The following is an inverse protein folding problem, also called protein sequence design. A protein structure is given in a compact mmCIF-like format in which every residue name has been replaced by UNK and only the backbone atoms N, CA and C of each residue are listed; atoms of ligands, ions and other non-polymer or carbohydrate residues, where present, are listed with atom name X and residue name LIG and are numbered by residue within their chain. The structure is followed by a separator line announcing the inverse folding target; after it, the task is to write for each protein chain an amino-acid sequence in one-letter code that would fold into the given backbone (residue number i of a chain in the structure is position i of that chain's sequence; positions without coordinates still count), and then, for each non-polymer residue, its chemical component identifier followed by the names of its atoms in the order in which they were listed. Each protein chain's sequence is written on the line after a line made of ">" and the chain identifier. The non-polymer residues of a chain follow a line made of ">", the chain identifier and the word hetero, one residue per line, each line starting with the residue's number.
data_IF_794744356038
#
_entry.id   IF_794744356038
#
_cell.length_a   1.000
_cell.length_b   1.000
_cell.length_c   1.000
_cell.angle_alpha   90.00
_cell.angle_beta   90.00
_cell.angle_gamma   90.00
#
_symmetry.space_group_name_H-M   'P 1'
#
loop_
_entity.id
_entity.type
_entity.pdbx_description
1 polymer ?
#
# COMPACT_ATOMS: atom_id res chain seq x y z
N UNK A 1 6.53 17.08 22.35
CA UNK A 1 6.65 18.36 23.52
C UNK A 1 5.94 17.39 24.62
N UNK A 2 6.88 17.65 25.72
CA UNK A 2 6.33 17.47 27.08
C UNK A 2 5.19 18.53 27.66
N UNK A 3 3.97 18.54 27.89
CA UNK A 3 3.22 19.63 28.35
C UNK A 3 2.99 19.29 29.74
N UNK A 4 3.63 20.27 30.64
CA UNK A 4 3.65 20.47 32.03
C UNK A 4 2.28 21.42 32.40
N UNK A 5 1.68 20.48 33.13
CA UNK A 5 0.24 21.02 33.72
C UNK A 5 1.22 21.60 35.28
N UNK A 6 0.68 22.64 35.11
CA UNK A 6 0.32 23.72 36.70
C UNK A 6 -1.02 23.40 37.30
N UNK A 7 -0.85 23.06 39.02
CA UNK A 7 -1.90 22.63 39.34
C UNK A 7 -1.61 23.97 40.60
N UNK A 8 -2.58 24.68 41.22
CA UNK A 8 -2.29 25.72 42.02
C UNK A 8 -3.29 25.01 43.38
N UNK A 9 -1.81 24.90 44.40
CA UNK A 9 -2.69 24.80 45.28
C UNK A 9 -2.07 23.80 46.43
N UNK A 10 -0.57 23.15 46.62
CA UNK A 10 -0.15 22.51 47.26
C UNK A 10 1.55 22.93 47.35
N UNK A 11 1.06 23.80 49.42
CA UNK A 11 2.39 24.37 49.77
C UNK A 11 3.43 23.11 49.80
N UNK A 12 4.74 23.30 49.70
CA UNK A 12 5.77 22.35 49.76
C UNK A 12 5.75 22.24 51.03
N UNK A 13 5.97 21.46 52.21
CA UNK A 13 7.14 21.39 52.56
C UNK A 13 8.13 20.67 52.69
N UNK A 14 9.33 21.48 52.57
CA UNK A 14 10.49 20.70 51.70
C UNK A 14 11.13 19.35 53.11
N UNK A 15 11.27 17.78 52.65
CA UNK A 15 12.00 17.04 53.30
C UNK A 15 12.67 16.19 51.82
N UNK A 16 13.93 15.67 52.37
CA UNK A 16 15.22 15.27 51.70
C UNK A 16 15.25 13.95 51.15
N UNK A 17 14.02 13.66 49.96
CA UNK A 17 13.83 12.64 49.06
C UNK A 17 13.59 12.61 47.69
N UNK A 18 14.14 12.35 46.73
CA UNK A 18 13.36 13.29 44.94
C UNK A 18 12.34 12.60 45.21
N UNK A 19 11.73 12.77 43.73
CA UNK A 19 10.73 12.39 43.26
C UNK A 19 10.14 11.11 42.81
N UNK A 20 9.12 10.64 43.42
CA UNK A 20 8.26 9.44 43.71
C UNK A 20 7.62 9.33 42.16
N UNK A 21 8.14 8.04 41.06
CA UNK A 21 7.15 8.24 40.04
C UNK A 21 6.29 7.06 40.21
N UNK A 22 5.02 7.90 39.93
CA UNK A 22 3.47 6.62 39.98
C UNK A 22 3.34 6.48 38.69
N UNK A 23 3.03 5.50 38.36
CA UNK A 23 2.87 4.34 36.74
C UNK A 23 1.08 4.51 36.82
N UNK A 24 0.97 5.35 36.06
CA UNK A 24 -0.88 5.37 35.25
C UNK A 24 -0.84 4.17 34.38
N UNK A 25 -1.52 3.29 34.15
CA UNK A 25 -1.64 2.50 33.03
C UNK A 25 -3.61 2.50 33.12
N UNK A 26 -3.32 3.41 31.66
CA UNK A 26 -4.36 3.51 30.63
C UNK A 26 -4.96 2.27 29.84
N UNK A 27 -6.05 1.86 29.93
CA UNK A 27 -6.46 0.76 29.18
C UNK A 27 -7.82 1.40 28.52
N UNK A 28 -7.75 0.92 27.06
CA UNK A 28 -9.05 1.42 26.23
C UNK A 28 -9.52 0.12 26.36
N UNK A 29 -10.88 0.94 26.53
CA UNK A 29 -12.33 -0.51 25.95
C UNK A 29 -12.77 0.27 24.85
N UNK A 30 -13.13 -0.65 24.19
CA UNK A 30 -14.16 -0.53 22.97
C UNK A 30 -15.23 -0.54 22.77
N UNK A 31 -16.68 0.66 22.42
CA UNK A 31 -17.81 0.29 22.04
C UNK A 31 -18.51 1.25 21.25
N UNK A 32 -19.20 0.30 20.62
CA UNK A 32 -19.75 0.92 19.51
C UNK A 32 -21.42 1.37 19.56
N UNK A 33 -21.68 2.41 19.13
CA UNK A 33 -22.92 2.96 19.20
C UNK A 33 -22.78 4.55 18.88
N UNK A 34 -24.48 5.07 18.15
CA UNK A 34 -24.30 6.49 17.43
C UNK A 34 -25.42 7.23 18.11
N UNK A 35 -24.88 8.15 19.41
CA UNK A 35 -25.55 9.01 19.76
C UNK A 35 -24.66 9.11 21.70
N UNK A 36 -24.10 10.41 21.90
CA UNK A 36 -23.37 10.63 22.49
C UNK A 36 -23.93 10.65 24.20
N UNK A 37 -23.33 9.65 24.26
CA UNK A 37 -23.24 10.43 26.51
C UNK A 37 -21.99 8.88 26.91
N UNK A 38 -21.02 9.31 26.99
CA UNK A 38 -19.91 8.41 27.24
C UNK A 38 -19.43 9.03 28.96
N UNK A 39 -20.09 8.21 30.17
CA UNK A 39 -19.64 7.84 31.49
C UNK A 39 -17.96 7.42 31.53
N UNK A 40 -17.25 8.35 31.59
CA UNK A 40 -16.04 7.03 32.05
C UNK A 40 -15.45 7.36 33.71
N UNK A 41 -15.90 6.57 34.15
CA UNK A 41 -15.54 5.84 35.63
C UNK A 41 -14.65 5.54 35.23
N UNK A 42 -13.68 6.39 36.29
CA UNK A 42 -11.93 6.77 36.36
C UNK A 42 -12.01 6.14 37.90
N UNK A 43 -11.85 4.60 38.07
CA UNK A 43 -10.86 3.39 38.43
C UNK A 43 -9.52 3.78 38.98
N UNK A 44 -9.31 4.79 39.91
CA UNK A 44 -7.53 5.00 40.22
C UNK A 44 -7.35 3.69 41.74
N UNK A 45 -6.78 2.77 40.91
CA UNK A 45 -6.27 1.29 41.74
C UNK A 45 -4.74 1.64 41.88
N UNK A 46 -4.84 2.43 43.35
CA UNK A 46 -3.26 3.00 44.17
C UNK A 46 -2.43 1.22 44.23
N UNK A 47 -1.46 1.23 44.16
CA UNK A 47 -0.80 -0.35 44.31
C UNK A 47 0.09 0.36 45.32
N UNK A 48 0.18 0.19 47.11
CA UNK A 48 1.18 0.52 47.86
C UNK A 48 2.55 -0.28 47.81
N UNK A 49 3.86 0.77 47.65
CA UNK A 49 5.13 -0.02 47.58
C UNK A 49 5.69 -1.06 48.90
N UNK A 50 5.96 -2.19 48.74
CA UNK A 50 6.43 -3.00 49.92
C UNK A 50 7.44 -2.24 50.55
N UNK A 51 8.09 -2.31 51.79
CA UNK A 51 8.66 -1.06 52.60
C UNK A 51 8.58 -0.07 52.94
N UNK A 52 7.70 0.69 53.93
CA UNK A 52 8.43 1.44 54.63
C UNK A 52 7.28 1.55 56.31
N UNK A 53 7.60 1.81 57.29
CA UNK A 53 6.46 1.83 58.00
C UNK A 53 6.15 3.64 58.75
N UNK A 54 4.88 3.94 58.62
CA UNK A 54 4.41 4.96 59.32
C UNK A 54 3.00 4.46 59.03
N UNK A 55 2.23 4.58 61.16
CA UNK A 55 0.58 4.13 61.23
C UNK A 55 -0.09 5.32 61.05
N UNK A 56 -1.49 5.13 60.58
CA UNK A 56 -2.21 6.23 60.35
C UNK A 56 -2.20 7.88 59.87
N UNK A 57 -3.28 7.36 58.82
CA UNK A 57 -3.83 8.67 58.35
C UNK A 57 -5.32 8.77 58.03
N UNK A 58 -6.12 8.88 58.63
CA UNK A 58 -7.83 8.84 58.55
C UNK A 58 -8.08 9.68 57.78
N UNK A 59 -9.09 9.48 57.47
CA UNK A 59 -10.45 10.23 57.01
C UNK A 59 -9.97 12.03 56.62
N UNK A 60 -11.22 12.19 55.23
CA UNK A 60 -11.24 13.71 54.97
C UNK A 60 -10.67 13.92 54.07
N UNK A 61 -10.62 13.84 52.55
CA UNK A 61 -11.21 15.24 52.26
C UNK A 61 -12.44 15.11 50.80
N UNK A 62 -13.93 15.20 51.07
CA UNK A 62 -14.69 15.70 50.42
C UNK A 62 -14.32 17.33 49.88
N UNK A 63 -14.13 17.68 48.81
CA UNK A 63 -14.45 18.81 48.28
C UNK A 63 -14.75 18.84 46.92
N UNK A 64 -16.40 19.33 46.84
CA UNK A 64 -16.96 20.24 45.58
C UNK A 64 -17.01 19.18 43.88
N UNK A 65 -17.47 18.77 43.91
CA UNK A 65 -17.54 18.65 42.23
C UNK A 65 -17.97 20.55 41.60
N UNK A 66 -17.22 20.88 40.99
CA UNK A 66 -17.49 22.28 40.61
C UNK A 66 -17.21 21.80 38.83
N UNK A 67 -18.58 21.72 38.20
CA UNK A 67 -18.86 20.88 37.22
C UNK A 67 -18.23 22.59 36.66
N UNK A 68 -17.09 22.37 35.61
CA UNK A 68 -16.56 22.77 34.41
C UNK A 68 -17.13 22.14 33.62
N UNK A 69 -18.11 22.75 32.56
CA UNK A 69 -18.47 22.58 31.06
C UNK A 69 -17.05 23.12 30.43
N UNK A 70 -16.18 22.15 29.88
CA UNK A 70 -15.24 22.41 29.64
C UNK A 70 -16.18 21.82 27.54
N UNK A 71 -16.44 23.28 27.36
CA UNK A 71 -16.87 23.20 25.73
C UNK A 71 -15.66 22.79 25.27
N UNK A 72 -15.06 21.75 25.01
CA UNK A 72 -14.10 21.18 23.85
C UNK A 72 -14.53 21.46 22.48
N UNK A 73 -14.06 22.16 22.03
CA UNK A 73 -14.31 22.77 20.24
C UNK A 73 -14.13 21.47 19.75
N UNK A 74 -14.67 20.60 19.28
CA UNK A 74 -14.08 19.77 18.48
C UNK A 74 -13.67 20.05 16.66
N UNK A 75 -13.15 21.46 16.91
CA UNK A 75 -12.67 21.93 15.49
C UNK A 75 -11.63 21.93 15.63
N UNK A 76 -10.79 21.66 16.13
CA UNK A 76 -9.21 21.14 16.26
C UNK A 76 -8.33 20.20 15.61
N UNK A 77 -9.52 19.54 15.33
CA UNK A 77 -9.11 17.97 14.63
C UNK A 77 -9.44 17.21 13.13
N UNK A 78 -9.42 18.42 12.43
CA UNK A 78 -9.90 18.13 10.72
C UNK A 78 -8.54 18.52 10.12
N UNK A 79 -8.31 16.65 10.07
CA UNK A 79 -7.72 16.28 9.09
C UNK A 79 -6.70 16.79 8.08
N UNK A 80 -5.36 17.18 8.71
CA UNK A 80 -4.42 17.66 7.47
C UNK A 80 -4.16 16.36 7.02
N UNK A 81 -4.90 16.33 5.77
CA UNK A 81 -4.71 15.57 5.01
C UNK A 81 -3.45 16.17 3.90
N UNK A 82 -2.38 16.18 4.30
CA UNK A 82 -0.83 16.05 3.31
C UNK A 82 -1.86 15.44 1.96
N UNK A 83 -1.59 16.86 1.39
CA UNK A 83 -2.00 16.38 -0.44
C UNK A 83 -0.80 15.78 -0.33
N UNK A 84 -0.73 14.40 -0.71
CA UNK A 84 -0.12 12.84 -0.80
C UNK A 84 0.01 13.11 -2.44
N UNK A 85 1.56 13.35 -3.03
CA UNK A 85 1.68 13.98 -4.16
C UNK A 85 1.72 12.57 -5.38
N UNK A 86 1.18 11.56 -4.47
CA UNK A 86 1.01 10.03 -4.95
C UNK A 86 -0.65 9.77 -5.08
N UNK A 87 -0.43 8.98 -6.48
CA UNK A 87 -2.07 8.11 -6.36
C UNK A 87 -2.15 6.87 -5.03
N UNK A 88 -3.38 6.81 -4.52
CA UNK A 88 -3.59 6.21 -3.56
C UNK A 88 -3.17 4.31 -3.67
N UNK A 89 -3.13 4.14 -4.81
CA UNK A 89 -2.53 2.20 -5.49
C UNK A 89 -2.47 3.12 -6.88
N UNK A 90 -1.44 2.29 -7.11
CA UNK A 90 -0.31 2.06 -8.77
C UNK A 90 -0.80 1.16 -9.36
N UNK A 91 -1.81 0.44 -9.83
CA UNK A 91 -1.82 -1.00 -10.76
C UNK A 91 -1.21 -0.69 -12.12
N UNK A 92 0.23 -1.88 -12.15
CA UNK A 92 1.05 -1.88 -13.50
C UNK A 92 0.49 -3.53 -14.41
N UNK A 93 0.26 -3.17 -15.29
CA UNK A 93 -0.10 -4.09 -15.86
C UNK A 93 1.54 -4.67 -16.81
N UNK A 94 2.02 -5.83 -16.56
CA UNK A 94 3.16 -6.07 -16.51
C UNK A 94 3.59 -6.64 -18.00
N UNK A 95 2.36 -6.68 -18.98
CA UNK A 95 2.76 -7.79 -20.31
C UNK A 95 3.75 -6.69 -21.00
N UNK A 96 4.24 -7.34 -21.75
CA UNK A 96 5.15 -6.67 -22.89
C UNK A 96 6.37 -5.44 -22.29
N UNK A 97 6.68 -5.70 -20.61
CA UNK A 97 7.75 -4.96 -20.30
C UNK A 97 9.22 -5.75 -20.05
N UNK A 98 9.85 -5.23 -20.44
CA UNK A 98 11.38 -5.77 -19.78
C UNK A 98 11.86 -5.86 -18.57
N UNK A 99 12.31 -6.99 -18.16
CA UNK A 99 12.02 -7.15 -16.48
C UNK A 99 12.90 -6.18 -15.61
N UNK A 100 14.48 -5.90 -15.69
CA UNK A 100 15.15 -5.11 -15.46
C UNK A 100 14.90 -3.59 -15.78
N UNK A 101 14.05 -3.25 -16.32
CA UNK A 101 13.99 -1.84 -16.40
C UNK A 101 12.46 -1.09 -15.99
N UNK A 102 11.54 -2.40 -15.31
CA UNK A 102 10.42 -1.66 -15.32
C UNK A 102 10.88 -1.85 -13.46
N UNK A 103 11.82 -3.00 -13.20
CA UNK A 103 11.97 -3.21 -11.70
C UNK A 103 12.67 -1.84 -11.15
N UNK A 104 13.36 -1.11 -11.87
CA UNK A 104 13.62 -0.14 -11.86
C UNK A 104 13.35 0.87 -11.50
N UNK A 105 12.29 1.26 -12.26
CA UNK A 105 11.13 1.76 -12.36
C UNK A 105 10.67 2.04 -10.25
N UNK A 106 9.73 0.74 -10.74
CA UNK A 106 8.70 0.38 -9.63
C UNK A 106 9.89 0.58 -8.04
N UNK A 107 10.97 -0.09 -8.00
CA UNK A 107 11.71 0.50 -7.02
C UNK A 107 11.98 1.71 -6.45
N UNK A 108 12.34 3.11 -7.76
CA UNK A 108 12.53 4.19 -7.03
C UNK A 108 10.98 4.85 -6.59
N UNK A 109 10.07 4.29 -7.18
CA UNK A 109 8.57 5.04 -6.84
C UNK A 109 8.19 4.24 -5.10
N UNK A 110 8.61 2.87 -4.70
CA UNK A 110 8.34 2.34 -3.92
C UNK A 110 9.61 2.94 -2.66
N UNK A 111 10.44 3.66 -2.79
CA UNK A 111 11.37 4.21 -1.80
C UNK A 111 10.76 6.17 -2.03
N UNK A 112 9.66 6.61 -3.02
CA UNK A 112 9.02 8.01 -2.87
C UNK A 112 8.01 7.97 -1.97
N UNK A 113 7.16 6.11 -1.64
CA UNK A 113 6.28 5.87 -0.94
C UNK A 113 4.88 5.33 -1.26
N UNK A 114 5.04 5.26 -2.96
CA UNK A 114 3.67 4.77 -3.60
C UNK A 114 3.40 3.48 -3.75
N UNK A 115 2.54 2.90 -3.51
CA UNK A 115 1.95 1.51 -3.11
C UNK A 115 1.77 1.51 -4.25
N UNK A 116 2.26 0.00 -5.09
CA UNK A 116 2.54 -0.69 -6.19
C UNK A 116 1.63 -1.80 -6.23
N UNK A 117 1.03 -2.22 -7.44
CA UNK A 117 0.53 -3.86 -7.76
C UNK A 117 1.16 -3.76 -8.85
N UNK A 118 1.95 -5.05 -8.91
CA UNK A 118 2.24 -5.94 -10.37
C UNK A 118 1.35 -6.93 -10.58
N UNK A 119 0.76 -6.63 -11.96
CA UNK A 119 0.14 -7.73 -12.35
C UNK A 119 0.34 -8.53 -14.21
N UNK A 120 0.10 -9.48 -13.93
CA UNK A 120 0.35 -9.79 -14.88
C UNK A 120 1.68 -10.68 -15.08
N UNK A 121 2.74 -10.81 -14.10
CA UNK A 121 3.90 -11.19 -14.14
C UNK A 121 4.64 -12.41 -15.58
N UNK A 122 3.47 -12.84 -15.42
CA UNK A 122 3.74 -14.06 -16.83
C UNK A 122 4.17 -13.61 -18.01
N UNK A 123 3.50 -12.37 -18.42
CA UNK A 123 3.86 -11.99 -19.64
C UNK A 123 5.23 -10.70 -19.62
N UNK A 124 5.50 -10.46 -18.24
CA UNK A 124 6.97 -9.94 -18.52
C UNK A 124 8.33 -10.38 -19.69
N UNK A 125 8.95 -9.66 -20.00
CA UNK A 125 10.07 -10.02 -21.07
C UNK A 125 11.28 -9.86 -20.75
N UNK A 126 12.01 -10.51 -20.86
CA UNK A 126 13.26 -10.95 -20.89
C UNK A 126 13.98 -10.23 -22.33
N UNK A 127 15.05 -9.35 -22.98
CA UNK A 127 16.04 -9.47 -23.70
C UNK A 127 16.41 -11.06 -23.81
N UNK A 128 17.23 -11.29 -24.88
CA UNK A 128 17.85 -12.63 -25.83
C UNK A 128 16.87 -13.61 -26.04
N UNK A 129 17.70 -14.94 -26.92
CA UNK A 129 16.58 -16.17 -26.44
C UNK A 129 16.39 -16.67 -24.91
N UNK A 130 15.11 -17.78 -25.06
CA UNK A 130 14.49 -18.16 -23.87
C UNK A 130 15.79 -19.29 -23.77
N UNK A 131 16.43 -19.86 -24.85
CA UNK A 131 17.76 -20.74 -24.04
C UNK A 131 18.89 -20.50 -23.30
N UNK A 132 18.91 -18.96 -23.60
CA UNK A 132 20.17 -18.05 -23.10
C UNK A 132 19.94 -17.92 -21.62
N UNK A 133 18.22 -17.55 -21.78
CA UNK A 133 18.12 -17.09 -20.22
C UNK A 133 18.08 -18.39 -19.45
N UNK A 134 17.33 -19.40 -19.90
CA UNK A 134 17.37 -20.62 -18.72
C UNK A 134 18.38 -21.07 -18.71
N UNK A 135 20.21 -20.75 -19.47
CA UNK A 135 21.06 -20.96 -18.97
C UNK A 135 21.50 -20.61 -18.07
N UNK A 136 21.28 -19.38 -18.22
CA UNK A 136 21.25 -18.42 -17.05
C UNK A 136 20.26 -18.37 -15.47
N UNK A 137 19.93 -18.88 -15.70
CA UNK A 137 18.68 -19.13 -14.49
C UNK A 137 19.03 -20.92 -14.01
N UNK A 138 19.73 -21.29 -14.92
CA UNK A 138 20.30 -23.06 -14.52
C UNK A 138 21.74 -22.44 -13.34
N UNK A 139 22.68 -21.44 -13.94
CA UNK A 139 23.94 -20.81 -13.33
C UNK A 139 23.26 -20.83 -11.86
N UNK A 140 21.92 -20.13 -11.84
CA UNK A 140 21.55 -19.25 -10.46
C UNK A 140 20.84 -20.59 -9.79
N UNK A 141 20.80 -21.73 -10.26
CA UNK A 141 20.43 -22.94 -9.25
C UNK A 141 20.98 -23.63 -8.73
N UNK A 142 22.25 -23.34 -9.48
CA UNK A 142 23.84 -24.34 -9.20
C UNK A 142 24.18 -23.53 -7.69
N UNK A 143 23.78 -22.05 -7.68
CA UNK A 143 23.75 -22.22 -6.26
C UNK A 143 23.46 -22.43 -4.73
N UNK A 144 24.16 -22.82 -4.19
CA UNK A 144 23.51 -23.81 -3.14
C UNK A 144 24.43 -23.70 -1.89
N UNK A 145 24.17 -23.47 -0.47
CA UNK A 145 24.99 -23.35 0.40
C UNK A 145 25.10 -25.01 0.51
N UNK A 146 26.49 -25.75 0.58
CA UNK A 146 26.93 -27.22 0.45
C UNK A 146 26.82 -27.58 1.62
N UNK A 147 26.75 -26.63 2.98
CA UNK A 147 26.62 -27.29 4.30
C UNK A 147 25.04 -27.13 4.77
N UNK A 148 24.35 -26.40 4.61
CA UNK A 148 23.39 -26.76 4.73
C UNK A 148 22.17 -26.30 3.46
N UNK A 149 21.70 -26.96 2.60
CA UNK A 149 21.07 -26.16 1.54
C UNK A 149 19.77 -25.72 2.33
N UNK A 150 19.18 -25.80 3.20
CA UNK A 150 17.89 -25.01 3.72
C UNK A 150 18.13 -23.58 4.03
N UNK A 151 19.24 -23.29 4.46
CA UNK A 151 19.44 -21.91 4.56
C UNK A 151 20.30 -21.11 3.26
N UNK A 152 20.78 -21.99 2.58
CA UNK A 152 21.59 -21.31 1.49
C UNK A 152 20.09 -20.76 0.21
N UNK A 153 20.58 -20.26 -0.78
CA UNK A 153 19.69 -19.13 -1.62
C UNK A 153 18.54 -19.79 -1.88
N UNK A 154 17.39 -19.17 -1.73
CA UNK A 154 16.13 -19.77 -2.20
C UNK A 154 15.88 -19.40 -3.59
N UNK A 155 15.47 -20.61 -3.82
CA UNK A 155 15.43 -20.61 -5.78
C UNK A 155 13.18 -20.35 -5.84
N UNK A 156 13.40 -19.16 -6.41
CA UNK A 156 11.88 -18.98 -6.64
C UNK A 156 11.21 -18.85 -7.58
N UNK A 157 10.61 -19.99 -8.20
CA UNK A 157 10.14 -20.27 -9.76
C UNK A 157 9.32 -19.45 -9.88
N UNK A 158 8.59 -18.53 -9.96
CA UNK A 158 7.13 -18.32 -10.23
C UNK A 158 7.57 -16.78 -10.78
N UNK A 159 6.86 -16.57 -11.97
CA UNK A 159 7.23 -15.00 -12.40
C UNK A 159 7.30 -13.72 -11.70
N UNK A 160 6.08 -14.07 -10.86
CA UNK A 160 5.95 -12.77 -9.83
C UNK A 160 7.20 -12.50 -8.22
N UNK A 161 6.90 -13.95 -8.46
CA UNK A 161 8.60 -13.62 -7.39
C UNK A 161 9.65 -13.72 -8.55
N UNK A 162 9.94 -14.34 -9.32
CA UNK A 162 10.77 -13.93 -9.55
C UNK A 162 11.30 -12.10 -9.85
N UNK A 163 10.32 -11.78 -9.91
CA UNK A 163 10.09 -10.01 -10.25
C UNK A 163 10.08 -8.90 -8.76
N UNK A 164 9.80 -10.10 -8.35
CA UNK A 164 9.96 -9.48 -6.51
C UNK A 164 11.24 -9.57 -6.05
N UNK A 165 11.95 -11.09 -6.47
CA UNK A 165 13.21 -10.65 -6.33
C UNK A 165 13.98 -9.87 -6.97
N UNK A 166 13.90 -9.22 -8.46
CA UNK A 166 14.89 -8.14 -8.77
C UNK A 166 14.35 -7.10 -8.52
N UNK A 167 13.39 -6.42 -8.47
CA UNK A 167 12.86 -5.30 -7.37
C UNK A 167 13.78 -5.15 -6.02
N UNK A 168 13.53 -6.47 -5.07
CA UNK A 168 14.05 -6.62 -3.74
C UNK A 168 16.05 -6.35 -4.04
N UNK A 169 16.78 -6.98 -5.21
CA UNK A 169 17.67 -6.51 -5.50
C UNK A 169 18.18 -5.35 -5.68
N UNK A 170 17.40 -4.29 -6.01
CA UNK A 170 17.08 -3.15 -6.93
C UNK A 170 17.23 -2.42 -5.12
N UNK A 171 17.33 -2.71 -3.97
CA UNK A 171 16.56 -1.97 -2.46
C UNK A 171 17.49 -2.64 -1.69
N UNK A 172 17.92 -1.60 -0.85
CA UNK A 172 18.57 -1.92 0.82
C UNK A 172 17.82 -2.40 1.43
N UNK A 173 17.29 -3.75 1.25
CA UNK A 173 16.41 -4.19 1.68
C UNK A 173 16.66 -4.95 3.60
N UNK A 174 17.81 -4.76 3.65
CA UNK A 174 18.31 -4.95 5.37
C UNK A 174 18.05 -3.82 6.37
N UNK A 175 18.17 -2.92 5.74
CA UNK A 175 17.32 -1.74 6.30
C UNK A 175 15.74 -1.52 6.51
N UNK A 176 15.49 -1.13 7.49
CA UNK A 176 13.98 -0.99 7.68
C UNK A 176 13.14 0.02 6.93
N UNK A 177 13.65 0.90 6.41
CA UNK A 177 13.23 2.04 5.47
C UNK A 177 13.15 0.80 3.82
N UNK A 178 14.16 -0.05 3.30
CA UNK A 178 14.02 -0.97 2.25
C UNK A 178 12.85 -2.43 2.62
N UNK A 179 12.91 -2.47 4.21
CA UNK A 179 11.46 -3.37 3.88
C UNK A 179 10.36 -2.49 4.00
N UNK A 180 9.88 -1.91 4.59
CA UNK A 180 9.67 -0.58 4.55
C UNK A 180 8.70 -0.47 2.42
N UNK A 181 9.43 -0.23 2.07
CA UNK A 181 9.40 0.01 0.70
C UNK A 181 9.17 -1.07 -0.12
N UNK A 182 9.37 -2.73 0.39
CA UNK A 182 8.59 -4.13 -0.26
C UNK A 182 7.54 -4.54 0.64
N UNK A 183 7.05 -3.99 1.54
CA UNK A 183 5.84 -3.88 2.29
C UNK A 183 5.03 -3.12 1.16
N UNK A 184 4.68 -2.02 0.91
CA UNK A 184 4.69 -1.06 -0.54
C UNK A 184 3.69 -2.08 -1.51
N UNK A 185 5.07 -3.11 -1.93
CA UNK A 185 4.96 -3.87 -3.25
C UNK A 185 3.47 -5.08 -2.97
N UNK A 186 3.02 -5.13 -4.07
CA UNK A 186 2.41 -6.79 -4.51
C UNK A 186 2.51 -7.13 -5.74
N UNK A 187 3.00 -8.01 -5.78
CA UNK A 187 3.15 -8.92 -7.21
C UNK A 187 2.38 -9.93 -7.48
N UNK A 188 1.60 -10.20 -8.66
CA UNK A 188 0.33 -11.32 -8.61
C UNK A 188 0.85 -11.95 -10.18
N UNK A 189 1.21 -13.12 -10.67
CA UNK A 189 0.34 -14.06 -11.73
C UNK A 189 -1.14 -13.70 -12.20
N UNK A 190 -1.35 -13.18 -13.36
CA UNK A 190 -2.40 -13.25 -13.58
C UNK A 190 -3.01 -11.59 -13.43
N UNK A 191 -4.24 -11.80 -13.54
CA UNK A 191 -5.12 -10.60 -12.47
C UNK A 191 -6.02 -10.85 -11.98
N UNK A 192 -5.80 -10.72 -10.25
CA UNK A 192 -6.74 -11.49 -9.05
C UNK A 192 -8.08 -10.44 -9.23
N UNK A 193 -9.19 -10.94 -8.82
CA UNK A 193 -10.74 -10.51 -8.64
C UNK A 193 -10.36 -8.91 -7.94
N UNK A 194 -9.62 -8.78 -6.94
CA UNK A 194 -9.75 -7.89 -6.31
C UNK A 194 -9.00 -6.65 -7.27
N UNK A 195 -8.14 -6.93 -8.00
CA UNK A 195 -8.01 -5.57 -8.93
C UNK A 195 -8.05 -5.76 -10.50
N UNK A 196 -9.12 -6.41 -10.93
CA UNK A 196 -9.48 -6.56 -12.34
C UNK A 196 -10.43 -5.01 -12.90
N UNK A 197 -11.34 -4.89 -11.61
CA UNK A 197 -11.99 -3.71 -11.94
C UNK A 197 -11.50 -2.43 -11.94
N UNK A 198 -9.87 -2.69 -11.78
CA UNK A 198 -9.08 -1.12 -11.70
C UNK A 198 -8.52 -1.04 -12.83
N UNK A 199 -8.24 0.78 -13.55
CA UNK A 199 -7.58 0.73 -14.87
C UNK A 199 -5.95 0.23 -14.08
N UNK A 200 -5.13 -0.61 -14.97
CA UNK A 200 -3.98 -0.91 -15.04
C UNK A 200 -3.25 -0.17 -15.55
N UNK A 201 -2.17 0.40 -15.15
CA UNK A 201 -1.24 1.69 -15.90
C UNK A 201 0.27 1.07 -16.36
N UNK A 202 0.80 1.33 -17.53
CA UNK A 202 1.70 1.17 -17.99
C UNK A 202 2.81 1.91 -18.04
N UNK A 203 3.95 1.64 -18.33
CA UNK A 203 5.79 2.14 -18.20
C UNK A 203 6.34 2.11 -19.36
N UNK A 204 5.86 3.51 -20.14
CA UNK A 204 6.45 3.25 -21.38
C UNK A 204 7.89 3.46 -21.14
N UNK A 205 8.68 3.58 -20.82
CA UNK A 205 9.86 3.65 -20.48
C UNK A 205 10.58 2.16 -20.54
N UNK A 206 9.49 1.55 -20.38
CA UNK A 206 10.36 -0.16 -19.52
C UNK A 206 9.65 -0.95 -20.23
N UNK A 207 8.77 -0.77 -21.77
CA UNK A 207 8.13 -1.34 -22.79
C UNK A 207 9.24 -1.85 -23.57
N UNK A 208 9.04 -2.91 -23.93
CA UNK A 208 9.72 -4.03 -24.86
C UNK A 208 9.86 -3.24 -26.30
N UNK A 209 8.40 -2.64 -27.09
CA UNK A 209 8.65 -2.46 -28.16
C UNK A 209 9.23 -1.39 -28.39
N UNK A 210 9.07 -0.07 -27.39
CA UNK A 210 10.19 0.63 -27.43
C UNK A 210 11.26 1.23 -27.27
N UNK A 211 11.93 -0.26 -26.76
CA UNK A 211 13.14 0.11 -25.99
C UNK A 211 14.02 -1.37 -26.95
N UNK A 212 13.24 -2.58 -27.24
CA UNK A 212 14.41 -3.30 -27.98
C UNK A 212 13.81 -3.57 -29.66
N UNK A 213 15.07 -3.30 -29.72
CA UNK A 213 15.08 -3.44 -31.59
C UNK A 213 14.15 -4.78 -32.30
N UNK A 214 12.91 -4.55 -33.23
CA UNK A 214 12.13 -5.48 -33.70
C UNK A 214 13.00 -6.77 -33.66
N UNK A 215 14.25 -6.72 -34.38
CA UNK A 215 15.03 -8.38 -34.93
C UNK A 215 15.38 -8.88 -33.68
N UNK A 216 15.90 -8.05 -32.38
CA UNK A 216 16.08 -8.72 -31.60
C UNK A 216 15.20 -10.10 -30.85
N UNK A 217 15.72 -11.27 -30.35
CA UNK A 217 14.96 -12.17 -29.63
C UNK A 217 14.68 -11.92 -28.11
N UNK A 218 13.60 -11.78 -27.79
CA UNK A 218 13.11 -11.86 -26.25
C UNK A 218 12.64 -13.41 -25.71
N UNK A 219 11.98 -13.45 -24.71
CA UNK A 219 11.93 -14.80 -24.11
C UNK A 219 10.89 -13.58 -22.90
N UNK A 220 9.80 -14.51 -22.83
CA UNK A 220 8.36 -14.52 -21.88
C UNK A 220 8.69 -15.19 -20.71
N UNK A 221 8.64 -14.01 -19.50
CA UNK A 221 8.64 -15.08 -18.20
C UNK A 221 8.24 -16.23 -17.87
N UNK A 222 6.77 -16.22 -18.21
CA UNK A 222 5.95 -17.34 -17.81
C UNK A 222 6.66 -18.47 -18.40
N UNK A 223 7.28 -18.68 -19.63
CA UNK A 223 8.12 -19.68 -20.49
C UNK A 223 9.06 -20.30 -19.80
N UNK A 224 9.74 -19.41 -19.28
CA UNK A 224 11.37 -18.99 -18.32
C UNK A 224 10.89 -19.96 -17.60
N UNK A 225 9.74 -19.37 -16.33
CA UNK A 225 9.54 -20.49 -15.20
C UNK A 225 9.01 -21.67 -15.58
N UNK A 226 7.89 -21.79 -16.19
CA UNK A 226 7.53 -23.82 -16.53
C UNK A 226 8.55 -24.46 -16.96
N UNK A 227 9.75 -23.81 -17.47
CA UNK A 227 11.16 -24.88 -17.86
C UNK A 227 11.82 -24.87 -16.62
N UNK A 228 11.40 -24.33 -15.77
CA UNK A 228 12.13 -24.28 -14.49
C UNK A 228 11.57 -24.68 -13.12
N UNK A 229 10.34 -24.94 -13.45
CA UNK A 229 9.80 -25.87 -12.37
C UNK A 229 8.44 -25.01 -11.82
N UNK A 230 7.81 -23.97 -12.34
CA UNK A 230 6.60 -23.41 -12.11
C UNK A 230 5.19 -24.45 -12.82
N UNK A 231 4.65 -24.96 -11.75
CA UNK A 231 3.19 -25.86 -12.67
C UNK A 231 2.24 -25.01 -12.81
N UNK A 232 1.65 -23.79 -12.11
CA UNK A 232 0.93 -23.32 -12.51
C UNK A 232 0.39 -22.35 -13.71
N UNK A 233 1.03 -22.47 -14.83
CA UNK A 233 1.05 -21.77 -16.30
C UNK A 233 0.12 -22.24 -16.66
N UNK A 234 -0.73 -23.40 -17.20
CA UNK A 234 -1.83 -23.82 -17.86
C UNK A 234 -3.00 -23.15 -16.76
N UNK A 235 -3.21 -23.33 -15.47
CA UNK A 235 -4.19 -22.66 -14.75
C UNK A 235 -4.25 -21.09 -14.49
N UNK A 236 -2.91 -20.43 -14.82
CA UNK A 236 -3.22 -18.55 -14.69
C UNK A 236 -4.08 -19.19 -16.03
N UNK A 237 -3.48 -19.29 -17.72
CA UNK A 237 -4.08 -19.19 -18.87
C UNK A 237 -5.34 -19.21 -18.83
N UNK A 238 -6.08 -20.41 -17.71
CA UNK A 238 -7.80 -20.94 -17.87
C UNK A 238 -8.02 -19.84 -17.41
N UNK A 239 -7.63 -19.48 -16.17
CA UNK A 239 -8.01 -18.40 -15.24
C UNK A 239 -8.15 -16.56 -16.05
N UNK A 240 -7.27 -16.43 -16.79
CA UNK A 240 -7.03 -14.95 -17.52
C UNK A 240 -8.09 -15.18 -19.08
N UNK A 241 -8.06 -16.25 -19.38
CA UNK A 241 -9.13 -16.60 -20.34
C UNK A 241 -10.56 -16.76 -20.08
N UNK A 242 -10.99 -16.74 -19.20
CA UNK A 242 -12.49 -17.07 -18.27
C UNK A 242 -12.77 -15.32 -17.89
N UNK A 243 -11.42 -14.87 -17.70
CA UNK A 243 -11.46 -12.97 -17.50
C UNK A 243 -11.68 -12.36 -18.65
N UNK A 244 -11.02 -12.64 -19.30
CA UNK A 244 -11.01 -12.16 -20.84
C UNK A 244 -12.26 -11.60 -21.28
N UNK A 245 -12.83 -13.03 -21.59
CA UNK A 245 -14.55 -13.69 -21.90
C UNK A 245 -15.50 -11.92 -21.07
N UNK A 246 -15.08 -12.20 -19.66
CA UNK A 246 -16.22 -11.57 -18.83
C UNK A 246 -15.83 -10.00 -18.99
N UNK A 247 -14.17 -9.66 -19.80
CA UNK A 247 -13.76 -8.40 -20.30
C UNK A 247 -14.65 -7.93 -21.19
N UNK A 248 -14.68 -8.67 -22.12
CA UNK A 248 -15.49 -8.61 -23.59
C UNK A 248 -16.36 -8.19 -23.26
N UNK A 249 -17.58 -9.13 -22.65
CA UNK A 249 -18.66 -8.61 -22.15
C UNK A 249 -19.33 -7.34 -21.77
N UNK A 250 -18.09 -7.32 -20.93
CA UNK A 250 -18.08 -5.53 -20.15
C UNK A 250 -17.95 -4.57 -21.28
N UNK A 251 -16.64 -4.49 -21.76
CA UNK A 251 -16.49 -3.91 -22.71
C UNK A 251 -17.79 -3.58 -23.88
N UNK A 252 -18.34 -4.60 -24.33
CA UNK A 252 -19.64 -4.45 -25.23
C UNK A 252 -20.55 -3.44 -24.61
N UNK A 253 -21.53 -4.10 -23.53
CA UNK A 253 -21.84 -3.24 -22.97
C UNK A 253 -21.46 -1.41 -22.46
N UNK A 254 -20.24 -1.66 -22.54
CA UNK A 254 -19.38 0.09 -22.15
C UNK A 254 -19.57 0.75 -23.75
N UNK A 255 -19.18 0.25 -24.60
CA UNK A 255 -19.39 0.92 -25.85
C UNK A 255 -20.49 1.37 -26.19
N UNK A 256 -21.50 0.70 -25.85
CA UNK A 256 -22.90 1.19 -26.33
C UNK A 256 -23.06 2.44 -25.22
N UNK A 257 -23.10 2.14 -24.46
CA UNK A 257 -22.82 3.13 -23.30
C UNK A 257 -22.32 4.28 -24.07
N UNK A 258 -21.47 4.44 -24.08
CA UNK A 258 -20.37 5.79 -23.91
C UNK A 258 -20.66 6.14 -25.88
N UNK A 259 -21.27 5.33 -27.24
CA UNK A 259 -21.93 5.89 -27.97
C UNK A 259 -23.03 6.71 -27.40
N UNK A 260 -24.26 6.23 -26.93
CA UNK A 260 -25.51 6.55 -26.35
C UNK A 260 -25.18 8.04 -25.21
N UNK A 261 -24.20 7.85 -24.94
CA UNK A 261 -23.63 9.08 -24.40
C UNK A 261 -22.85 10.59 -25.35
N UNK A 262 -22.25 9.89 -26.07
CA UNK A 262 -21.71 10.97 -27.19
C UNK A 262 -23.28 11.34 -28.35
N UNK A 263 -23.83 10.94 -28.49
CA UNK A 263 -25.63 11.04 -28.91
C UNK A 263 -26.02 12.10 -28.27
N UNK A 264 -26.04 11.91 -26.89
CA UNK A 264 -26.66 12.51 -25.99
C UNK A 264 -26.05 14.14 -25.29
N UNK A 265 -24.50 14.14 -25.83
CA UNK A 265 -23.87 15.00 -25.92
C UNK A 265 -23.90 15.84 -26.83
N UNK A 266 -23.99 15.51 -28.02
CA UNK A 266 -24.37 15.94 -29.28
C UNK A 266 -25.38 16.95 -29.29
N UNK A 267 -26.66 16.21 -28.73
CA UNK A 267 -27.83 17.41 -28.85
C UNK A 267 -27.75 18.41 -27.73
N UNK A 268 -27.41 17.68 -26.45
CA UNK A 268 -27.23 18.70 -25.29
C UNK A 268 -26.21 19.82 -25.67
N UNK A 269 -24.99 19.77 -26.73
CA UNK A 269 -24.09 20.65 -27.27
C UNK A 269 -25.32 22.18 -27.83
N UNK A 270 -25.68 21.36 -28.89
CA UNK A 270 -26.87 22.00 -29.87
C UNK A 270 -28.16 22.84 -28.96
N UNK A 271 -28.26 22.23 -27.71
CA UNK A 271 -29.44 23.10 -26.77
C UNK A 271 -29.05 24.51 -26.41
N UNK A 272 -27.99 23.73 -25.73
CA UNK A 272 -27.05 25.11 -24.89
C UNK A 272 -26.92 26.09 -25.43
N UNK A 273 -26.72 27.37 -24.86
CA UNK A 273 -26.94 28.79 -24.95
C UNK A 273 -25.15 28.84 -26.01
N UNK A 274 -25.54 29.79 -27.15
CA UNK A 274 -24.54 29.36 -28.53
C UNK A 274 -23.09 30.15 -27.90
N UNK A 275 -22.96 31.41 -26.48
CA UNK A 275 -22.03 32.04 -25.99
C UNK A 275 -21.22 30.64 -24.82
N UNK A 276 -21.64 30.34 -24.99
CA UNK A 276 -21.14 28.80 -23.55
C UNK A 276 -20.84 27.59 -24.70
N UNK A 277 -21.15 27.52 -25.86
CA UNK A 277 -21.12 26.65 -26.82
C UNK A 277 -19.43 27.08 -27.40
N UNK A 278 -19.61 28.51 -27.84
CA UNK A 278 -18.55 29.05 -28.41
C UNK A 278 -17.05 29.16 -27.21
N UNK A 279 -17.45 29.34 -25.70
CA UNK A 279 -16.47 29.46 -24.97
C UNK A 279 -15.86 27.82 -24.56
N UNK A 280 -16.54 27.21 -24.87
CA UNK A 280 -16.16 25.27 -24.58
C UNK A 280 -15.34 24.82 -25.87
N UNK A 281 -15.27 25.61 -27.14
CA UNK A 281 -14.54 25.31 -28.53
C UNK A 281 -13.55 25.95 -28.65
N UNK A 282 -13.07 27.45 -27.36
CA UNK A 282 -12.01 27.82 -27.49
C UNK A 282 -10.67 27.00 -26.34
N UNK A 283 -11.23 26.09 -25.54
CA UNK A 283 -10.31 25.46 -24.69
C UNK A 283 -10.85 23.67 -25.70
N UNK A 284 -11.23 23.50 -26.74
CA UNK A 284 -11.78 22.49 -27.68
C UNK A 284 -12.04 21.08 -26.56
N UNK A 285 -13.34 21.28 -25.68
CA UNK A 285 -14.24 20.88 -25.77
C UNK A 285 -15.28 20.21 -26.17
N UNK A 286 -15.44 21.40 -27.22
CA UNK A 286 -16.91 21.19 -27.84
C UNK A 286 -16.52 20.82 -29.65
#
# INVERSE_FOLDING_TARGET
>A
MMFSISIPGLEATAHPCGPVHVRVVLYSVQAEGSQGVFALDLFVVAKKPRHSCVSSFSDAWNVAAQEREFTFSKDFCTRRVSKMTFKKVVVIDCQGHLLGRLASVVAKELLKGQQIICVRCEDINISGSLHRNRLKYQRFLRLRMNSNPRRGPYHLRAPSRILWRTIRGMLRHKVERGQKALARLQVFEGVPTMVERKKRMVVPSALRIVRLKPKRNFCRLGDLSSQVGWSHGDLVARLEEKRKTRSSAYYQKKKERTKMQAEAKSFAQTTLPKDQVAFLQQYGHA
#
